data_IF_053388641693
#
_entry.id   IF_053388641693
#
_cell.length_a   1.000
_cell.length_b   1.000
_cell.length_c   1.000
_cell.angle_alpha   90.00
_cell.angle_beta   90.00
_cell.angle_gamma   90.00
#
_symmetry.space_group_name_H-M   'P 1'
#
loop_
_entity.id
_entity.type
_entity.pdbx_description
1 polymer ?
#
# COMPACT_ATOMS: atom_id res chain seq x y z
N UNK A 1 -25.78 -22.83 -5.66
CA UNK A 1 -25.68 -23.54 -4.23
C UNK A 1 -24.66 -23.90 -4.38
N UNK A 2 -23.84 -24.34 -2.86
CA UNK A 2 -22.41 -24.43 -2.91
C UNK A 2 -23.43 -25.89 -1.37
N UNK A 3 -22.40 -27.03 -1.52
CA UNK A 3 -22.91 -28.36 -0.46
C UNK A 3 -23.33 -27.77 0.60
N UNK A 4 -23.23 -26.65 1.68
CA UNK A 4 -23.54 -26.27 2.64
C UNK A 4 -25.45 -25.48 2.35
N UNK A 5 -25.60 -25.69 1.39
CA UNK A 5 -27.02 -25.18 0.96
C UNK A 5 -27.76 -26.45 1.03
N UNK A 6 -27.45 -27.23 0.12
CA UNK A 6 -27.81 -28.31 -0.03
C UNK A 6 -28.04 -29.47 1.29
N UNK A 7 -27.39 -29.45 2.55
CA UNK A 7 -27.11 -30.26 3.74
C UNK A 7 -27.85 -29.50 4.49
N UNK A 8 -28.38 -28.16 4.58
CA UNK A 8 -29.55 -27.51 5.57
C UNK A 8 -30.41 -27.90 4.86
N UNK A 9 -31.16 -28.10 3.46
CA UNK A 9 -32.09 -28.38 2.92
C UNK A 9 -32.06 -30.03 2.84
N UNK A 10 -31.49 -31.08 2.99
CA UNK A 10 -31.38 -32.21 3.77
C UNK A 10 -31.77 -32.19 5.22
N UNK A 11 -31.43 -31.37 5.87
CA UNK A 11 -31.66 -31.39 7.44
C UNK A 11 -32.94 -30.88 7.55
N UNK A 12 -33.78 -30.51 6.42
CA UNK A 12 -35.38 -29.72 7.04
C UNK A 12 -36.32 -30.84 6.36
N UNK A 13 -35.70 -31.55 5.38
CA UNK A 13 -36.47 -32.87 5.13
C UNK A 13 -35.78 -34.07 4.74
N UNK A 14 -36.25 -34.57 3.95
CA UNK A 14 -35.46 -35.93 4.17
C UNK A 14 -33.97 -36.17 3.21
N UNK A 15 -32.92 -37.22 3.61
CA UNK A 15 -31.77 -37.46 3.53
C UNK A 15 -32.15 -37.35 1.72
N UNK A 16 -31.75 -36.86 0.73
CA UNK A 16 -31.19 -37.18 -0.87
C UNK A 16 -29.92 -37.01 -0.74
N UNK A 17 -29.47 -37.49 -2.38
CA UNK A 17 -28.54 -37.23 -2.72
C UNK A 17 -28.33 -36.59 -4.40
N UNK A 18 -28.12 -35.39 -3.63
CA UNK A 18 -28.56 -34.29 -5.34
C UNK A 18 -27.59 -34.55 -5.89
N UNK A 19 -26.34 -35.28 -6.08
CA UNK A 19 -25.71 -35.49 -7.32
C UNK A 19 -25.85 -37.05 -8.01
N UNK A 20 -26.72 -37.99 -7.41
CA UNK A 20 -26.84 -38.93 -8.15
C UNK A 20 -27.40 -38.67 -9.76
N UNK A 21 -27.65 -39.75 -10.50
CA UNK A 21 -28.28 -39.88 -11.89
C UNK A 21 -29.74 -40.03 -11.22
N UNK A 22 -30.58 -40.48 -10.35
CA UNK A 22 -31.56 -41.11 -9.78
C UNK A 22 -32.50 -39.58 -8.93
N UNK A 23 -31.47 -38.51 -9.53
CA UNK A 23 -31.94 -37.35 -8.78
C UNK A 23 -33.04 -36.85 -9.88
N UNK A 24 -33.73 -36.94 -10.12
CA UNK A 24 -34.91 -36.60 -11.00
C UNK A 24 -36.38 -35.94 -10.65
N UNK A 25 -37.00 -34.92 -11.41
CA UNK A 25 -37.88 -34.51 -11.24
C UNK A 25 -39.03 -35.76 -10.14
N UNK A 26 -39.39 -36.94 -10.37
CA UNK A 26 -40.43 -37.79 -9.85
C UNK A 26 -39.58 -37.38 -8.33
N UNK A 27 -38.38 -38.26 -8.42
CA UNK A 27 -38.02 -37.96 -7.35
C UNK A 27 -38.46 -36.72 -6.16
N UNK A 28 -38.17 -35.41 -7.05
CA UNK A 28 -38.17 -34.48 -5.93
C UNK A 28 -39.51 -34.45 -5.86
N UNK A 29 -40.37 -34.77 -6.10
CA UNK A 29 -41.75 -34.77 -6.16
C UNK A 29 -42.25 -36.26 -4.69
N UNK A 30 -41.06 -37.56 -4.90
CA UNK A 30 -41.29 -38.39 -3.83
C UNK A 30 -40.73 -37.86 -2.64
N UNK A 31 -39.66 -37.05 -2.23
CA UNK A 31 -38.92 -36.84 -1.17
C UNK A 31 -39.74 -35.41 -0.81
N UNK A 32 -40.51 -35.17 -1.38
CA UNK A 32 -41.75 -33.81 -0.69
C UNK A 32 -41.16 -32.75 -0.46
N UNK A 33 -39.97 -32.05 -1.65
CA UNK A 33 -39.55 -30.87 -1.95
C UNK A 33 -40.32 -30.03 -2.30
N UNK A 34 -41.89 -30.09 -2.64
CA UNK A 34 -43.18 -29.16 -3.24
C UNK A 34 -43.55 -28.63 -2.28
N UNK A 35 -43.31 -28.93 -0.78
CA UNK A 35 -44.35 -29.24 0.54
C UNK A 35 -43.48 -27.57 1.12
N UNK A 36 -42.01 -27.65 0.63
CA UNK A 36 -41.11 -27.03 1.38
C UNK A 36 -40.84 -25.57 0.42
N UNK A 37 -41.70 -25.48 -0.38
CA UNK A 37 -41.30 -24.25 -1.24
C UNK A 37 -40.58 -22.66 -0.66
N UNK A 38 -40.87 -22.56 0.43
CA UNK A 38 -40.82 -21.19 0.87
C UNK A 38 -38.98 -21.16 1.45
N UNK A 39 -39.14 -22.64 2.08
CA UNK A 39 -37.76 -23.15 2.76
C UNK A 39 -36.56 -22.77 1.72
N UNK A 40 -36.80 -23.77 0.19
CA UNK A 40 -36.48 -23.83 -0.99
C UNK A 40 -35.85 -22.26 -1.15
N UNK A 41 -36.82 -21.55 -1.33
CA UNK A 41 -37.01 -19.80 -2.04
C UNK A 41 -35.86 -19.28 -1.07
N UNK A 42 -35.69 -19.59 0.26
CA UNK A 42 -34.88 -18.75 1.70
C UNK A 42 -33.58 -18.96 1.46
N UNK A 43 -33.90 -20.49 0.97
CA UNK A 43 -31.96 -21.32 0.82
C UNK A 43 -31.47 -20.35 -0.57
N UNK A 44 -32.09 -20.68 -1.37
CA UNK A 44 -31.85 -20.37 -2.64
C UNK A 44 -31.79 -18.60 -2.78
N UNK A 45 -32.42 -18.11 -2.03
CA UNK A 45 -32.08 -16.50 -2.20
C UNK A 45 -30.95 -16.22 -0.94
N UNK A 46 -30.13 -16.86 -0.02
CA UNK A 46 -29.31 -17.54 0.70
C UNK A 46 -28.08 -17.00 -0.28
N UNK A 47 -28.31 -18.95 -0.66
CA UNK A 47 -27.18 -18.97 -1.99
C UNK A 47 -26.98 -17.96 -2.46
N UNK A 48 -28.22 -17.05 -3.29
CA UNK A 48 -28.22 -16.13 -4.11
C UNK A 48 -26.70 -15.04 -3.99
N UNK A 49 -27.05 -14.55 -2.71
CA UNK A 49 -26.91 -13.38 -2.04
C UNK A 49 -25.11 -13.61 -1.40
N UNK A 50 -25.15 -15.02 -0.72
CA UNK A 50 -23.61 -15.19 -0.73
C UNK A 50 -22.96 -15.68 -1.89
N UNK A 51 -22.95 -15.95 -3.24
CA UNK A 51 -22.47 -16.08 -4.48
C UNK A 51 -21.71 -14.08 -5.00
N UNK A 52 -22.60 -13.38 -4.63
CA UNK A 52 -22.22 -12.17 -5.33
C UNK A 52 -20.96 -12.00 -4.01
N UNK A 53 -21.09 -12.12 -2.33
CA UNK A 53 -20.02 -12.15 -1.24
C UNK A 53 -18.65 -12.84 -2.02
N UNK A 54 -18.89 -14.26 -2.09
CA UNK A 54 -17.60 -15.05 -3.08
C UNK A 54 -17.10 -14.27 -4.23
N UNK A 55 -18.21 -14.15 -5.49
CA UNK A 55 -17.56 -13.27 -6.46
C UNK A 55 -16.66 -11.97 -6.07
N UNK A 56 -17.00 -11.19 -5.02
CA UNK A 56 -16.26 -9.94 -5.31
C UNK A 56 -15.24 -10.38 -4.20
N UNK A 57 -14.89 -11.25 -2.94
CA UNK A 57 -13.48 -11.77 -2.90
C UNK A 57 -12.55 -12.25 -4.10
N UNK A 58 -13.16 -13.01 -4.76
CA UNK A 58 -12.37 -13.63 -5.72
C UNK A 58 -11.96 -12.67 -7.07
N UNK A 59 -12.58 -11.12 -7.13
CA UNK A 59 -12.47 -10.27 -8.04
C UNK A 59 -11.03 -9.41 -6.99
N UNK A 60 -11.25 -8.76 -5.87
CA UNK A 60 -10.60 -8.33 -5.24
C UNK A 60 -9.13 -9.16 -5.25
N UNK A 61 -9.31 -10.36 -5.02
CA UNK A 61 -8.10 -11.27 -4.67
C UNK A 61 -7.08 -11.24 -6.08
N UNK A 62 -7.69 -11.40 -7.16
CA UNK A 62 -7.66 -11.22 -8.51
C UNK A 62 -6.54 -10.11 -8.99
N UNK A 63 -7.21 -8.97 -8.34
CA UNK A 63 -6.49 -7.63 -8.85
C UNK A 63 -5.49 -7.25 -7.90
N UNK A 64 -5.29 -8.13 -6.88
CA UNK A 64 -4.07 -7.59 -5.47
C UNK A 64 -2.88 -8.66 -6.01
N UNK A 65 -3.07 -10.09 -6.78
CA UNK A 65 -2.31 -10.65 -6.98
C UNK A 65 -1.68 -10.08 -8.08
N UNK A 66 -1.80 -9.16 -8.95
CA UNK A 66 -1.69 -8.44 -10.35
C UNK A 66 -0.63 -6.98 -10.17
N UNK A 67 -1.36 -6.45 -8.93
CA UNK A 67 -1.08 -5.37 -8.69
C UNK A 67 0.22 -5.11 -8.55
N UNK A 68 0.71 -4.04 -9.07
CA UNK A 68 2.49 -3.83 -9.40
C UNK A 68 2.95 -2.31 -8.68
N UNK A 69 4.25 -2.31 -7.97
CA UNK A 69 4.47 -0.73 -7.82
C UNK A 69 4.99 -0.09 -9.60
N UNK A 70 4.48 1.21 -9.92
CA UNK A 70 4.99 1.43 -10.85
C UNK A 70 6.18 2.03 -10.41
N UNK A 71 7.45 2.11 -11.27
CA UNK A 71 9.01 2.55 -10.59
C UNK A 71 9.61 3.19 -11.72
N UNK A 72 9.75 4.52 -11.57
CA UNK A 72 10.52 5.36 -12.01
C UNK A 72 11.98 5.56 -11.88
N UNK A 73 12.77 6.18 -13.33
CA UNK A 73 13.81 6.40 -12.90
C UNK A 73 14.17 7.99 -12.55
N UNK A 74 14.67 9.18 -11.98
CA UNK A 74 14.89 10.30 -11.95
C UNK A 74 16.83 10.35 -11.66
N UNK A 75 17.48 10.85 -12.39
CA UNK A 75 18.82 11.22 -12.72
C UNK A 75 19.80 9.85 -12.49
N UNK A 76 19.22 8.55 -13.32
CA UNK A 76 19.56 7.38 -12.88
C UNK A 76 19.33 6.56 -11.77
N UNK A 77 18.18 6.92 -11.03
CA UNK A 77 18.18 6.63 -9.62
C UNK A 77 16.51 5.98 -9.99
N UNK A 78 16.84 5.03 -9.14
CA UNK A 78 15.10 4.08 -9.37
C UNK A 78 14.62 4.59 -7.94
N UNK A 79 13.22 4.89 -8.06
CA UNK A 79 12.46 5.28 -7.39
C UNK A 79 10.86 5.05 -7.51
N UNK A 80 9.92 4.79 -6.81
CA UNK A 80 8.35 4.18 -7.00
C UNK A 80 7.93 5.48 -7.53
N UNK A 81 6.90 5.37 -8.30
CA UNK A 81 6.40 6.45 -9.23
C UNK A 81 5.01 6.50 -8.36
N UNK A 82 3.84 6.88 -8.97
CA UNK A 82 2.62 7.38 -8.48
C UNK A 82 2.31 6.30 -7.94
N UNK A 83 1.87 6.34 -6.93
CA UNK A 83 0.82 5.64 -5.79
C UNK A 83 -0.59 5.86 -5.74
N UNK A 84 -1.18 6.71 -5.97
CA UNK A 84 -2.23 7.01 -6.13
C UNK A 84 -3.34 6.44 -6.80
N UNK A 85 -3.15 5.53 -7.42
CA UNK A 85 -4.02 4.57 -8.42
C UNK A 85 -4.05 3.48 -7.19
N UNK A 86 -2.98 3.13 -6.54
CA UNK A 86 -2.94 2.26 -5.65
C UNK A 86 -4.33 2.57 -4.23
N UNK A 87 -3.61 3.41 -3.52
CA UNK A 87 -4.40 3.93 -2.56
C UNK A 87 -5.81 4.75 -2.62
N UNK A 88 -5.96 4.73 -4.05
CA UNK A 88 -7.83 4.84 -4.15
C UNK A 88 -7.86 3.38 -4.12
N UNK A 89 -7.36 2.70 -5.02
CA UNK A 89 -7.75 1.06 -4.76
C UNK A 89 -7.87 0.39 -3.69
N UNK A 90 -7.05 0.95 -2.53
CA UNK A 90 -7.29 0.08 -1.44
C UNK A 90 -8.49 1.16 -0.69
N UNK A 91 -8.32 2.02 -0.80
CA UNK A 91 -9.69 2.59 -0.08
C UNK A 91 -11.22 2.14 -0.73
N UNK A 92 -11.11 1.98 -1.81
CA UNK A 92 -12.18 1.56 -2.63
C UNK A 92 -12.54 0.01 -1.78
N UNK A 93 -11.80 -1.06 -1.91
CA UNK A 93 -12.22 -2.05 -1.80
C UNK A 93 -11.77 -2.64 0.01
N UNK A 94 -11.55 -1.84 0.51
CA UNK A 94 -11.92 -1.41 1.81
C UNK A 94 -13.56 -1.17 2.22
N UNK A 95 -13.78 -0.17 1.78
CA UNK A 95 -15.21 0.44 1.68
C UNK A 95 -16.43 -0.81 1.05
N UNK A 96 -16.07 -1.42 -0.16
CA UNK A 96 -16.81 -2.94 -0.31
C UNK A 96 -16.42 -3.60 0.77
N UNK A 97 -15.39 -3.89 1.56
CA UNK A 97 -15.42 -4.96 2.32
C UNK A 97 -16.35 -4.99 3.43
N UNK A 98 -16.26 -3.43 3.96
CA UNK A 98 -17.05 -3.13 5.11
C UNK A 98 -18.26 -3.05 4.53
N UNK A 99 -18.98 -3.41 3.55
CA UNK A 99 -20.27 -3.23 2.65
C UNK A 99 -20.74 -4.80 2.70
N UNK A 100 -19.91 -6.07 2.09
CA UNK A 100 -19.91 -7.04 2.49
C UNK A 100 -20.32 -7.68 4.09
N UNK A 101 -19.07 -6.79 4.80
CA UNK A 101 -19.11 -6.79 6.44
C UNK A 101 -20.77 -6.97 6.92
N UNK A 102 -21.36 -5.95 6.75
CA UNK A 102 -22.91 -5.56 6.96
C UNK A 102 -24.02 -6.47 6.44
N UNK A 103 -23.86 -6.91 5.89
CA UNK A 103 -24.69 -8.06 4.77
C UNK A 103 -24.78 -9.27 6.15
N UNK A 104 -26.07 -9.65 6.23
CA UNK A 104 -26.69 -10.79 7.14
C UNK A 104 -26.32 -12.22 6.63
N UNK A 105 -25.58 -12.09 5.25
CA UNK A 105 -25.06 -13.54 4.54
C UNK A 105 -23.73 -14.16 4.74
N UNK A 106 -22.92 -12.80 5.34
CA UNK A 106 -21.56 -12.33 5.44
C UNK A 106 -20.74 -14.06 6.50
N UNK A 107 -21.52 -14.57 7.14
CA UNK A 107 -21.39 -15.50 8.21
C UNK A 107 -20.30 -16.80 7.61
N UNK A 108 -20.32 -17.05 6.48
CA UNK A 108 -19.15 -18.12 5.98
C UNK A 108 -17.60 -17.18 5.61
N UNK A 109 -17.71 -15.77 5.21
CA UNK A 109 -16.91 -15.20 4.46
C UNK A 109 -16.06 -14.17 5.61
N UNK A 110 -16.51 -14.30 6.83
CA UNK A 110 -15.97 -13.44 7.85
C UNK A 110 -14.49 -13.62 8.27
N UNK A 111 -14.09 -14.76 8.01
CA UNK A 111 -12.16 -14.82 8.34
C UNK A 111 -11.60 -14.75 7.11
N UNK A 112 -12.15 -14.55 5.87
CA UNK A 112 -11.48 -13.97 4.60
C UNK A 112 -11.43 -12.57 4.43
N UNK A 113 -12.74 -12.29 4.67
CA UNK A 113 -12.68 -10.18 4.41
C UNK A 113 -11.97 -9.59 6.19
N UNK A 114 -11.85 -10.26 7.28
CA UNK A 114 -10.93 -9.88 7.82
C UNK A 114 -9.32 -9.76 7.67
N UNK A 115 -9.13 -11.47 7.15
CA UNK A 115 -7.89 -10.84 6.19
C UNK A 115 -7.68 -9.95 4.97
N UNK A 116 -9.01 -10.23 4.40
CA UNK A 116 -8.48 -8.94 3.27
C UNK A 116 -8.36 -7.36 3.83
N UNK A 117 -9.44 -7.16 4.75
CA UNK A 117 -8.96 -5.79 5.75
C UNK A 117 -7.46 -5.63 6.42
N UNK A 118 -7.41 -6.99 6.63
CA UNK A 118 -5.72 -6.56 7.63
C UNK A 118 -4.90 -6.36 5.80
N UNK A 119 -5.00 -7.14 5.34
CA UNK A 119 -3.88 -7.11 4.09
C UNK A 119 -3.62 -5.80 3.45
N UNK A 120 -5.08 -4.85 3.27
CA UNK A 120 -5.45 -3.76 2.26
C UNK A 120 -4.66 -3.13 3.67
N UNK A 121 -4.83 -2.92 4.99
CA UNK A 121 -4.31 -1.69 5.76
C UNK A 121 -3.31 -2.00 6.12
N UNK A 122 -2.40 -3.17 5.81
CA UNK A 122 -0.67 -3.02 6.07
C UNK A 122 -0.28 -2.88 4.69
N UNK A 123 -1.23 -3.10 3.31
CA UNK A 123 -0.61 -2.44 2.37
C UNK A 123 -0.67 -0.79 2.09
N UNK A 124 -1.88 -0.33 2.47
CA UNK A 124 -1.82 1.39 2.98
C UNK A 124 -0.95 1.83 3.75
N UNK A 125 -0.02 1.58 4.77
CA UNK A 125 0.75 1.64 5.85
C UNK A 125 2.36 1.15 4.95
N UNK A 126 2.25 0.30 4.15
CA UNK A 126 3.92 -0.17 3.60
C UNK A 126 4.08 0.94 2.59
N UNK A 127 2.79 1.44 1.76
CA UNK A 127 3.16 2.53 0.78
C UNK A 127 3.04 3.63 1.30
N UNK A 128 2.55 4.16 2.47
CA UNK A 128 2.37 5.39 3.03
C UNK A 128 4.19 5.08 3.50
N UNK A 129 4.78 4.62 4.19
CA UNK A 129 5.76 4.79 4.67
C UNK A 129 6.81 4.78 3.49
N UNK A 130 6.53 4.47 2.96
CA UNK A 130 7.98 4.39 1.45
C UNK A 130 7.50 5.52 0.58
N UNK A 131 6.59 6.04 0.36
CA UNK A 131 6.37 7.19 -0.58
C UNK A 131 6.97 8.61 0.68
N UNK A 132 6.75 8.78 2.19
CA UNK A 132 6.83 9.24 3.33
C UNK A 132 8.68 9.26 3.54
N UNK A 133 9.21 8.20 3.19
CA UNK A 133 10.49 8.09 3.51
C UNK A 133 11.56 8.45 1.56
N UNK A 134 10.75 8.00 0.63
CA UNK A 134 11.27 8.51 -0.82
C UNK A 134 11.42 9.97 -0.61
N UNK A 135 10.28 10.99 -0.24
CA UNK A 135 10.19 12.15 -0.26
C UNK A 135 11.10 12.66 0.45
N UNK A 136 11.01 12.72 1.72
CA UNK A 136 12.61 13.02 2.66
C UNK A 136 14.27 12.68 1.95
N UNK A 137 13.93 11.51 1.43
CA UNK A 137 15.38 11.33 0.85
C UNK A 137 15.24 12.34 -0.53
N UNK A 138 14.66 12.06 -1.37
CA UNK A 138 14.87 12.90 -2.43
C UNK A 138 15.23 14.41 -2.90
N UNK A 139 14.52 15.02 -0.86
CA UNK A 139 15.07 16.32 -0.40
C UNK A 139 16.06 16.23 -0.25
N UNK A 140 16.67 15.65 0.57
CA UNK A 140 18.10 15.18 0.80
C UNK A 140 19.08 14.88 -0.03
N UNK A 141 18.93 14.37 -1.09
CA UNK A 141 19.58 13.74 -2.64
C UNK A 141 20.14 14.97 -3.74
N UNK A 142 18.86 15.69 -3.65
CA UNK A 142 18.77 17.04 -4.14
C UNK A 142 19.63 17.73 -3.92
N UNK A 143 20.52 17.90 -2.17
CA UNK A 143 21.52 19.03 -1.72
C UNK A 143 22.87 18.14 -1.69
N UNK A 144 22.55 16.77 -1.29
CA UNK A 144 24.07 16.07 -0.85
C UNK A 144 24.55 15.76 -1.98
N UNK A 145 23.68 15.10 -2.80
CA UNK A 145 23.63 14.41 -4.39
C UNK A 145 24.38 15.10 -5.41
N UNK A 146 24.40 16.23 -5.33
CA UNK A 146 24.51 17.17 -6.48
C UNK A 146 26.03 18.47 -5.96
N UNK A 147 25.55 18.65 -4.61
CA UNK A 147 26.52 19.67 -4.54
C UNK A 147 28.16 19.54 -3.33
N UNK A 148 29.19 19.61 -3.59
CA UNK A 148 30.26 18.98 -3.50
C UNK A 148 30.18 20.57 -2.17
N UNK A 149 30.26 21.28 -2.39
CA UNK A 149 30.27 22.07 -1.26
C UNK A 149 29.53 21.70 -0.06
N UNK A 150 28.37 21.72 -0.51
CA UNK A 150 27.56 21.29 1.00
C UNK A 150 27.83 20.57 1.65
N UNK A 151 28.26 19.04 0.96
CA UNK A 151 29.13 17.62 1.67
C UNK A 151 30.36 18.65 2.22
N UNK A 152 31.00 19.59 1.46
CA UNK A 152 32.31 19.68 2.50
C UNK A 152 32.09 20.51 3.53
N UNK A 153 30.91 21.29 3.60
CA UNK A 153 30.52 22.79 4.74
C UNK A 153 29.52 21.31 5.99
N UNK A 154 29.05 20.19 5.22
CA UNK A 154 28.32 19.65 6.27
C UNK A 154 28.56 17.97 6.36
N UNK A 155 30.11 18.12 6.36
CA UNK A 155 30.67 16.68 6.05
C UNK A 155 30.04 15.59 7.23
N UNK A 156 30.07 16.05 8.00
CA UNK A 156 29.73 14.51 8.85
C UNK A 156 27.64 14.45 8.31
N UNK A 157 27.16 15.27 8.08
CA UNK A 157 25.56 15.13 7.72
C UNK A 157 25.69 14.05 6.66
N UNK A 158 26.57 14.90 5.45
CA UNK A 158 26.82 14.19 4.43
C UNK A 158 27.16 12.48 4.08
N UNK A 159 28.47 12.21 5.47
CA UNK A 159 28.51 10.88 5.48
C UNK A 159 27.50 10.08 6.19
N UNK A 160 26.48 10.66 7.08
CA UNK A 160 25.28 9.68 7.89
C UNK A 160 24.45 9.63 7.08
N UNK A 161 24.05 10.37 5.43
CA UNK A 161 23.10 10.53 4.66
C UNK A 161 23.95 9.51 3.59
N UNK A 162 24.77 9.57 2.93
CA UNK A 162 25.32 8.21 2.63
C UNK A 162 25.38 6.71 2.96
N UNK A 163 25.06 6.82 4.37
CA UNK A 163 25.09 5.75 5.06
C UNK A 163 23.39 5.23 5.35
N UNK A 164 22.13 6.07 4.97
CA UNK A 164 21.26 6.37 4.73
C UNK A 164 21.02 6.07 3.44
N UNK A 165 21.00 6.42 2.41
CA UNK A 165 21.45 6.03 1.07
C UNK A 165 21.83 4.46 0.60
N UNK A 166 22.37 4.53 1.12
CA UNK A 166 23.33 2.84 0.96
C UNK A 166 21.88 1.94 1.41
N UNK A 167 21.48 2.52 2.42
CA UNK A 167 20.11 1.18 2.97
C UNK A 167 18.57 1.37 1.95
N UNK A 168 18.35 2.77 1.82
CA UNK A 168 17.02 2.89 1.04
C UNK A 168 16.94 2.71 -0.48
N UNK A 169 18.39 2.52 -1.02
CA UNK A 169 18.69 2.18 -2.25
C UNK A 169 18.56 0.40 -1.99
N UNK A 170 18.95 -0.31 -0.62
CA UNK A 170 18.80 -1.73 -0.79
C UNK A 170 17.36 -2.12 -0.47
N UNK A 171 16.44 -1.16 0.02
CA UNK A 171 14.97 -1.40 0.27
C UNK A 171 14.28 -0.76 -1.62
N UNK A 172 14.68 0.27 -2.05
CA UNK A 172 14.22 0.28 -3.11
C UNK A 172 14.60 -1.12 -3.95
N UNK A 173 16.10 -1.69 -4.37
CA UNK A 173 16.46 -2.99 -4.70
C UNK A 173 15.58 -4.31 -4.20
N UNK A 174 14.88 -4.36 -3.42
CA UNK A 174 13.87 -5.34 -3.03
C UNK A 174 12.84 -5.28 -3.60
N UNK A 175 12.02 -4.13 -3.38
CA UNK A 175 10.89 -3.73 -4.20
C UNK A 175 11.05 -4.25 -5.39
N UNK A 176 11.86 -3.46 -6.39
CA UNK A 176 12.78 -4.43 -7.43
C UNK A 176 12.21 -5.11 -7.98
N UNK A 177 13.07 -6.39 -6.84
CA UNK A 177 12.90 -7.91 -7.08
C UNK A 177 11.61 -8.26 -7.18
N UNK A 178 10.96 -8.04 -6.52
CA UNK A 178 9.30 -7.85 -6.44
C UNK A 178 8.66 -6.78 -6.19
N UNK A 179 7.86 -6.63 -7.21
CA UNK A 179 6.88 -5.11 -7.51
C UNK A 179 5.53 -6.09 -6.60
N UNK A 180 5.05 -6.56 -6.22
CA UNK A 180 3.65 -6.77 -6.48
C UNK A 180 3.35 -6.33 -5.04
N UNK A 181 2.35 -5.24 -4.85
CA UNK A 181 2.25 -4.39 -3.64
C UNK A 181 1.67 -5.72 -2.75
N UNK A 182 1.06 -6.55 -2.83
CA UNK A 182 0.91 -7.60 -1.65
C UNK A 182 2.30 -8.09 -1.49
N UNK A 183 2.76 -8.40 -1.94
CA UNK A 183 4.04 -9.40 -1.59
C UNK A 183 4.81 -8.28 -0.42
N UNK A 184 5.33 -7.24 -1.26
CA UNK A 184 5.82 -6.21 -0.50
C UNK A 184 5.39 -5.60 0.76
N UNK A 185 3.93 -5.67 0.97
CA UNK A 185 3.16 -5.06 2.24
C UNK A 185 3.43 -6.40 3.31
N UNK A 186 3.46 -7.70 2.60
CA UNK A 186 3.28 -8.96 3.87
C UNK A 186 5.09 -9.01 4.08
N UNK A 187 6.24 -7.76 3.95
CA UNK A 187 7.39 -8.34 4.63
C UNK A 187 7.58 -6.82 5.70
N UNK A 188 7.17 -7.42 6.50
CA UNK A 188 6.86 -6.49 7.88
C UNK A 188 8.67 -5.68 7.99
N UNK A 189 9.81 -6.32 7.65
CA UNK A 189 11.12 -5.85 7.81
C UNK A 189 11.54 -4.35 6.62
N UNK A 190 10.20 -4.14 5.83
CA UNK A 190 9.76 -3.04 4.71
C UNK A 190 9.65 -1.89 5.37
N UNK A 191 8.45 -1.86 5.98
CA UNK A 191 7.67 -0.80 7.26
C UNK A 191 8.89 -0.52 8.30
N UNK A 192 9.28 -1.05 8.98
CA UNK A 192 10.67 -0.83 10.02
C UNK A 192 11.59 -0.23 9.52
N UNK A 193 12.35 -0.84 8.12
CA UNK A 193 13.51 0.04 7.93
C UNK A 193 13.17 1.32 7.19
N UNK A 194 11.98 1.27 6.47
CA UNK A 194 11.74 2.80 5.90
C UNK A 194 11.05 4.10 6.93
N UNK A 195 10.84 3.54 8.27
CA UNK A 195 10.85 4.19 10.05
C UNK A 195 12.00 4.39 10.26
N UNK A 196 13.40 3.76 10.30
CA UNK A 196 14.76 4.17 10.43
C UNK A 196 15.01 4.54 9.58
N UNK A 197 14.80 4.54 8.24
CA UNK A 197 15.59 5.60 7.24
C UNK A 197 14.63 7.14 7.70
N UNK A 198 13.58 7.60 7.48
CA UNK A 198 12.83 8.20 7.97
C UNK A 198 13.69 9.24 9.37
N UNK A 199 13.75 8.15 9.87
CA UNK A 199 13.76 8.98 11.59
C UNK A 199 15.61 9.50 11.46
N UNK A 200 16.02 8.93 10.76
CA UNK A 200 17.62 9.38 9.89
C UNK A 200 17.65 10.21 8.97
N UNK A 201 16.58 10.45 8.35
CA UNK A 201 16.54 11.39 7.44
C UNK A 201 16.05 12.83 8.31
N UNK A 202 15.26 12.60 9.13
CA UNK A 202 14.98 13.89 10.13
C UNK A 202 15.96 14.33 10.52
N UNK A 203 16.97 13.43 11.53
CA UNK A 203 17.83 14.39 11.79
C UNK A 203 19.04 14.84 11.20
N UNK A 204 19.10 14.18 10.06
CA UNK A 204 20.05 15.20 8.56
C UNK A 204 19.05 16.51 8.45
N UNK A 205 18.14 16.24 8.05
CA UNK A 205 17.18 17.34 7.77
C UNK A 205 17.08 18.50 9.01
N UNK A 206 16.89 17.99 10.19
CA UNK A 206 16.97 19.01 11.31
C UNK A 206 18.56 19.99 11.26
N UNK A 207 19.61 18.79 10.98
CA UNK A 207 20.99 19.55 11.14
C UNK A 207 20.97 20.85 10.25
N UNK A 208 20.88 19.87 8.44
CA UNK A 208 20.40 21.09 7.52
C UNK A 208 20.07 22.52 7.75
N UNK A 209 18.52 22.31 8.44
CA UNK A 209 18.06 23.36 9.09
C UNK A 209 18.76 24.65 9.94
N UNK A 210 19.27 24.06 10.86
CA UNK A 210 19.93 24.30 12.26
C UNK A 210 21.32 25.23 11.35
N UNK A 211 21.94 24.45 10.15
CA UNK A 211 23.16 25.13 9.39
C UNK A 211 22.72 26.40 8.63
N UNK A 212 21.46 26.27 7.97
CA UNK A 212 20.81 27.51 7.48
C UNK A 212 20.89 28.62 7.98
N UNK A 213 20.02 28.49 9.45
CA UNK A 213 19.83 29.50 10.34
C UNK A 213 21.11 30.11 11.14
N UNK A 214 22.18 29.28 11.22
CA UNK A 214 23.99 29.90 11.67
C UNK A 214 23.89 30.50 10.85
N UNK A 215 24.04 30.50 8.71
CA UNK A 215 24.11 31.34 7.83
C UNK A 215 23.26 32.18 7.67
N UNK A 216 22.09 32.50 8.63
CA UNK A 216 21.39 33.66 8.28
C UNK A 216 21.76 34.71 9.59
N UNK A 217 22.08 33.87 10.91
CA UNK A 217 22.66 34.75 11.62
C UNK A 217 23.52 35.64 11.08
N UNK A 218 24.57 34.90 10.58
CA UNK A 218 25.89 35.77 9.70
C UNK A 218 25.67 36.57 9.16
N UNK A 219 24.72 36.49 8.19
CA UNK A 219 24.26 37.37 7.25
C UNK A 219 22.79 37.43 7.21
N UNK A 220 22.39 38.46 7.77
CA UNK A 220 20.98 39.01 7.83
C UNK A 220 19.66 38.88 6.56
N UNK A 221 21.16 39.79 5.24
CA UNK A 221 19.89 38.90 3.65
C UNK A 221 19.83 38.10 3.62
N UNK A 222 20.02 36.68 3.96
CA UNK A 222 19.68 36.00 3.73
C UNK A 222 18.01 35.39 4.69
N UNK A 223 18.00 36.32 5.26
CA UNK A 223 16.22 35.85 5.85
C UNK A 223 15.42 36.52 4.82
N UNK A 224 15.66 36.79 3.74
CA UNK A 224 14.46 37.39 2.14
C UNK A 224 14.32 36.36 1.79
N UNK A 225 15.47 35.41 1.49
CA UNK A 225 15.79 33.70 0.79
C UNK A 225 14.80 32.90 1.36
N UNK A 226 14.07 32.31 0.28
CA UNK A 226 13.69 31.16 0.47
C UNK A 226 14.88 30.01 1.19
N UNK A 227 14.35 28.72 1.75
CA UNK A 227 15.43 27.50 1.63
C UNK A 227 16.56 26.98 0.64
N UNK A 228 15.38 26.76 -0.58
CA UNK A 228 15.79 26.24 -1.51
C UNK A 228 16.77 27.35 -2.50
N UNK A 229 16.57 28.70 -1.99
CA UNK A 229 17.55 29.48 -3.05
C UNK A 229 18.35 30.02 -1.85
N UNK A 230 18.48 29.69 -1.05
CA UNK A 230 19.83 29.54 0.25
C UNK A 230 20.49 28.44 -0.33
N UNK A 231 20.01 27.58 -0.42
CA UNK A 231 20.98 26.29 -0.56
C UNK A 231 21.29 26.06 -2.06
N UNK A 232 20.65 26.71 -3.35
CA UNK A 232 21.62 26.77 -4.34
C UNK A 232 22.57 28.02 -4.12
N UNK A 233 22.85 29.26 -3.74
CA UNK A 233 23.46 30.21 -3.30
C UNK A 233 24.76 29.20 -2.62
N UNK A 234 24.50 28.32 -1.48
CA UNK A 234 25.29 27.77 -0.51
C UNK A 234 25.98 26.91 -1.54
N UNK A 235 25.26 26.26 -2.74
CA UNK A 235 25.92 24.70 -3.14
C UNK A 235 26.91 25.31 -4.50
N UNK A 236 26.17 27.31 -5.16
CA UNK A 236 27.11 27.21 -6.00
C UNK A 236 28.04 28.00 -5.59
N UNK A 237 28.31 28.45 -4.10
CA UNK A 237 29.11 29.15 -3.99
C UNK A 237 30.70 29.75 -4.23
N UNK A 238 30.80 29.12 -5.06
CA UNK A 238 32.14 28.80 -6.30
C UNK A 238 32.07 29.32 -7.46
N UNK A 239 30.40 29.46 -7.89
CA UNK A 239 30.45 30.01 -9.28
C UNK A 239 29.75 31.37 -9.48
N UNK A 240 30.92 32.05 -9.76
CA UNK A 240 30.70 33.42 -10.04
C UNK A 240 29.27 34.34 -10.94
N UNK A 241 29.00 33.05 -12.09
CA UNK A 241 27.55 33.62 -12.48
C UNK A 241 26.60 33.47 -12.28
N UNK A 242 26.45 32.84 -11.19
CA UNK A 242 25.20 31.97 -10.36
C UNK A 242 24.65 33.21 -9.28
N UNK A 243 25.87 33.60 -8.67
CA UNK A 243 25.96 35.07 -7.70
C UNK A 243 25.26 36.27 -8.11
N UNK A 244 25.09 36.16 -9.71
CA UNK A 244 25.03 37.50 -10.54
C UNK A 244 23.45 37.43 -10.66
N UNK A 245 22.65 36.67 -10.56
CA UNK A 245 21.41 36.33 -10.91
C UNK A 245 20.82 36.88 -9.55
N UNK A 246 21.21 37.18 -8.37
CA UNK A 246 20.60 36.99 -7.02
C UNK A 246 21.36 38.44 -6.49
#
# INVERSE_FOLDING_TARGET
MRERHWDKLKEETQPFDHRSDDFTLDKIFEIGLPEHLELIAQIAGQATEEAVIEKKIEEVTAFWNQQEYILTTYKNIARIGSVEDIEQQIDDHLMELASMKGSRYVATFVTELENWEHLLTQMMLTTEKLMMAQKEWLYLESIFGVSEDMRRQMAKEARDFSNVNAEWERIVKQILADKLVLHTSQIPQIVIRCTDVQKKLEIIKNSLNKFLEDKRMLFPRFYFLSDDDLLKILGHARDPQVMKEF
#
